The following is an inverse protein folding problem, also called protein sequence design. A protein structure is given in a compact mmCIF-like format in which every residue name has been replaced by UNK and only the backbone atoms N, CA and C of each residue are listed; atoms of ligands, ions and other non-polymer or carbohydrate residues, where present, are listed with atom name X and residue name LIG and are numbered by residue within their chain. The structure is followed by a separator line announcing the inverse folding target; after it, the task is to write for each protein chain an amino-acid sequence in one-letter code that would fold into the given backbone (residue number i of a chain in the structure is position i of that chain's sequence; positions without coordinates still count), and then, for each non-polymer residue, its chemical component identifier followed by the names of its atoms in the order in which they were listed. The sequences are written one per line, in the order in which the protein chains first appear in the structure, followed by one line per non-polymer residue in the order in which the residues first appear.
data_IF_238365003202
#
_entry.id   IF_238365003202
#
_cell.length_a   1.000
_cell.length_b   1.000
_cell.length_c   1.000
_cell.angle_alpha   90.00
_cell.angle_beta   90.00
_cell.angle_gamma   90.00
#
_symmetry.space_group_name_H-M   'P 1'
#
loop_
_entity.id
_entity.type
_entity.pdbx_description
1 polymer ?
#
# COMPACT_ATOMS: atom_id res chain seq x y z
N UNK A 1 -16.20 -19.66 9.53
CA UNK A 1 -16.87 -19.95 8.01
C UNK A 1 -17.54 -18.32 7.76
N UNK A 2 -18.09 -18.08 8.19
CA UNK A 2 -18.87 -16.76 7.97
C UNK A 2 -17.36 -15.20 7.83
N UNK A 3 -17.41 -15.18 9.01
CA UNK A 3 -15.90 -13.76 9.14
C UNK A 3 -14.60 -14.09 7.37
N UNK A 4 -14.11 -15.31 7.19
CA UNK A 4 -13.45 -15.97 6.46
C UNK A 4 -14.34 -15.40 4.86
N UNK A 5 -15.80 -15.76 4.91
CA UNK A 5 -16.21 -15.05 3.43
C UNK A 5 -16.65 -13.37 3.22
N UNK A 6 -16.93 -12.84 4.20
CA UNK A 6 -17.11 -11.34 4.70
C UNK A 6 -15.75 -10.95 4.29
N UNK A 7 -14.61 -11.22 4.61
CA UNK A 7 -12.97 -10.62 4.21
C UNK A 7 -13.24 -11.10 2.68
N UNK A 8 -13.68 -12.21 1.99
CA UNK A 8 -13.37 -12.19 0.18
C UNK A 8 -13.96 -11.50 -0.10
N UNK A 9 -15.51 -11.67 0.30
CA UNK A 9 -16.56 -10.82 -0.40
C UNK A 9 -16.06 -9.25 -0.19
N UNK A 10 -15.39 -8.46 0.62
CA UNK A 10 -14.85 -7.26 0.82
C UNK A 10 -13.73 -6.88 -0.29
N UNK A 11 -12.77 -8.16 -0.06
CA UNK A 11 -11.57 -7.54 -1.09
C UNK A 11 -12.11 -7.86 -2.30
N UNK A 12 -12.90 -8.81 -3.02
CA UNK A 12 -13.36 -8.54 -4.45
C UNK A 12 -13.69 -7.71 -4.34
N UNK A 13 -15.09 -6.56 -3.60
CA UNK A 13 -15.38 -5.07 -3.86
C UNK A 13 -14.73 -4.18 -4.09
N UNK A 14 -13.28 -4.40 -3.06
CA UNK A 14 -12.42 -3.47 -3.38
C UNK A 14 -11.60 -3.50 -4.33
N UNK A 15 -11.42 -4.46 -5.35
CA UNK A 15 -10.97 -4.86 -6.59
C UNK A 15 -10.36 -3.73 -7.17
N UNK A 16 -11.72 -2.58 -7.55
CA UNK A 16 -11.34 -1.60 -8.59
C UNK A 16 -10.68 -0.46 -7.75
N UNK A 17 -10.68 -0.64 -6.53
CA UNK A 17 -10.39 0.73 -5.68
C UNK A 17 -8.24 0.43 -5.52
N UNK A 18 -8.38 -1.13 -4.97
CA UNK A 18 -6.81 -1.28 -5.05
C UNK A 18 -6.25 -1.03 -6.15
N UNK A 19 -6.81 -0.79 -7.54
CA UNK A 19 -6.25 -0.59 -8.19
C UNK A 19 -6.09 0.96 -8.59
N UNK A 20 -7.05 1.40 -7.81
CA UNK A 20 -6.87 2.82 -7.98
C UNK A 20 -5.49 3.26 -7.01
N UNK A 21 -5.93 3.09 -5.69
CA UNK A 21 -4.49 3.57 -4.94
C UNK A 21 -3.12 2.79 -5.62
N UNK A 22 -3.12 1.80 -6.03
CA UNK A 22 -1.94 1.68 -7.32
C UNK A 22 -1.53 2.72 -7.89
N UNK A 23 -2.71 2.64 -8.52
CA UNK A 23 -2.34 3.81 -9.96
C UNK A 23 -1.97 5.20 -9.28
N UNK A 24 -2.69 5.44 -7.80
CA UNK A 24 -1.86 6.89 -7.38
C UNK A 24 -0.37 6.71 -6.76
N UNK A 25 -0.43 5.42 -6.21
CA UNK A 25 1.22 5.47 -5.85
C UNK A 25 2.30 5.69 -7.36
N UNK A 26 1.96 4.70 -8.28
CA UNK A 26 2.79 4.58 -9.44
C UNK A 26 3.11 6.12 -9.84
N UNK A 27 2.00 7.16 -10.01
CA UNK A 27 2.07 8.47 -10.14
C UNK A 27 2.98 8.70 -9.57
N UNK A 28 2.81 8.82 -8.20
CA UNK A 28 4.01 9.30 -7.45
C UNK A 28 5.35 9.18 -7.42
N UNK A 29 6.00 9.39 -8.19
CA UNK A 29 7.89 9.12 -8.06
C UNK A 29 8.46 8.89 -6.94
N UNK A 30 8.97 7.47 -6.49
CA UNK A 30 9.48 7.44 -5.39
C UNK A 30 11.41 6.85 -5.49
N UNK A 31 11.96 6.88 -6.53
CA UNK A 31 13.21 6.43 -6.32
C UNK A 31 14.44 6.32 -4.94
N UNK A 32 14.67 5.13 -4.87
CA UNK A 32 15.53 5.29 -3.85
C UNK A 32 16.06 6.48 -2.88
N UNK A 33 15.86 6.60 -1.77
CA UNK A 33 16.15 8.09 -1.34
C UNK A 33 15.59 9.28 -1.59
N UNK A 34 14.20 9.26 -2.13
CA UNK A 34 13.33 10.49 -2.98
C UNK A 34 11.78 9.85 -2.39
N UNK A 35 11.82 9.06 -1.75
CA UNK A 35 10.62 8.50 -1.64
C UNK A 35 9.56 9.54 -1.15
N UNK A 36 9.61 10.89 -0.52
CA UNK A 36 8.92 11.43 0.87
C UNK A 36 7.60 11.66 0.27
N UNK A 37 7.56 11.57 -0.96
CA UNK A 37 6.35 11.94 -1.46
C UNK A 37 5.32 10.93 -1.30
N UNK A 38 6.26 10.12 -1.53
CA UNK A 38 5.36 8.29 -1.56
C UNK A 38 5.13 8.24 -0.07
N UNK A 39 5.74 8.54 0.57
CA UNK A 39 5.37 7.79 1.85
C UNK A 39 4.58 9.05 2.60
N UNK A 40 4.22 10.21 2.20
CA UNK A 40 3.07 11.15 2.19
C UNK A 40 1.63 10.86 1.94
N UNK A 41 2.16 10.17 0.89
CA UNK A 41 0.31 9.29 0.41
C UNK A 41 0.21 8.27 1.02
N UNK A 42 1.00 7.16 1.52
CA UNK A 42 0.60 5.87 2.24
C UNK A 42 0.23 6.59 3.34
N UNK A 43 0.21 7.69 4.14
CA UNK A 43 0.25 8.18 5.26
C UNK A 43 -1.07 8.41 5.21
N UNK A 44 -1.60 9.42 4.03
CA UNK A 44 -2.75 10.25 4.23
C UNK A 44 -3.92 8.66 3.90
N UNK A 45 -3.50 7.70 2.75
CA UNK A 45 -4.26 6.43 2.50
C UNK A 45 -4.51 5.69 4.39
N UNK A 46 -3.47 5.53 4.77
CA UNK A 46 -4.05 4.93 6.12
C UNK A 46 -4.93 5.68 6.96
N UNK A 47 -4.60 7.22 7.34
CA UNK A 47 -5.13 7.78 7.99
C UNK A 47 -6.55 8.12 7.12
N UNK A 48 -6.76 7.97 6.20
CA UNK A 48 -8.36 8.08 5.19
C UNK A 48 -9.23 6.58 5.51
N UNK A 49 -8.53 5.43 5.79
CA UNK A 49 -9.02 4.21 6.29
C UNK A 49 -9.29 3.63 7.78
N UNK A 50 -8.91 5.20 8.75
CA UNK A 50 -8.97 5.00 9.76
C UNK A 50 -7.89 4.43 10.65
N UNK A 51 -6.94 4.04 10.15
CA UNK A 51 -5.94 3.42 10.78
C UNK A 51 -5.47 3.70 12.30
N UNK A 52 -5.75 2.47 13.07
CA UNK A 52 -5.07 3.46 14.83
C UNK A 52 -4.11 4.30 15.09
N UNK A 53 -2.87 4.02 14.55
CA UNK A 53 -1.68 4.88 14.50
C UNK A 53 -1.36 5.10 13.45
N UNK A 54 -1.04 6.23 12.82
CA UNK A 54 -0.22 5.98 11.80
C UNK A 54 0.81 7.48 11.87
N UNK A 55 2.55 7.03 11.60
CA UNK A 55 3.51 7.76 11.66
C UNK A 55 4.55 7.40 10.93
N UNK A 56 5.67 8.68 10.46
CA UNK A 56 6.77 8.49 9.57
C UNK A 56 7.83 8.40 10.64
N UNK A 57 8.87 7.71 10.77
CA UNK A 57 9.92 7.08 11.30
C UNK A 57 10.70 8.53 10.94
N UNK A 58 12.11 7.81 11.78
CA UNK A 58 13.61 9.19 11.20
C UNK A 58 14.03 8.50 9.96
N UNK A 59 13.77 7.54 9.51
CA UNK A 59 14.96 6.93 7.92
C UNK A 59 13.24 7.42 6.90
N UNK A 60 11.98 7.83 6.83
CA UNK A 60 10.93 8.02 6.65
C UNK A 60 10.21 7.07 5.56
N UNK A 61 10.47 5.96 6.65
CA UNK A 61 9.33 4.73 6.18
C UNK A 61 7.67 5.12 7.34
N UNK A 62 6.62 4.52 6.46
CA UNK A 62 5.63 4.70 7.08
C UNK A 62 5.49 3.82 7.66
N UNK A 63 4.82 4.10 9.09
CA UNK A 63 4.52 2.43 10.08
C UNK A 63 3.36 2.95 10.62
N UNK A 64 2.15 2.00 10.07
CA UNK A 64 0.38 1.98 10.52
C UNK A 64 0.17 0.71 11.06
N UNK A 65 -0.79 1.17 12.13
CA UNK A 65 -0.85 -0.03 12.95
C UNK A 65 -2.53 -0.05 13.46
N UNK A 66 -3.06 -1.24 12.92
CA UNK A 66 -4.25 -1.48 13.81
C UNK A 66 -4.64 -2.74 14.70
N UNK A 67 -5.35 -1.77 15.52
CA UNK A 67 -5.78 -3.02 17.09
C UNK A 67 -4.75 -2.84 18.07
N UNK A 68 -4.80 -3.22 19.05
CA UNK A 68 -3.88 -2.99 20.32
C UNK A 68 -3.98 -4.39 21.38
N UNK A 69 -4.08 -5.37 20.44
CA UNK A 69 -4.03 -5.99 21.32
C UNK A 69 -2.24 -6.67 21.47
N UNK A 70 -2.25 -7.31 22.59
CA UNK A 70 -0.58 -7.53 22.73
C UNK A 70 0.78 -8.27 22.19
N UNK A 71 0.00 -9.32 21.39
CA UNK A 71 0.42 -10.10 20.44
C UNK A 71 0.80 -8.99 19.30
N UNK A 72 1.96 -9.26 18.79
CA UNK A 72 2.59 -8.18 17.44
C UNK A 72 2.71 -8.86 16.39
N UNK A 73 1.81 -8.66 15.05
CA UNK A 73 2.47 -9.18 14.11
C UNK A 73 2.65 -7.52 12.81
N UNK A 74 3.67 -8.09 11.99
CA UNK A 74 4.36 -6.94 11.45
C UNK A 74 4.29 -7.20 9.76
N UNK A 75 4.29 -6.70 9.05
CA UNK A 75 3.98 -7.39 7.54
C UNK A 75 4.68 -5.74 7.01
N UNK A 76 5.23 -6.21 6.17
CA UNK A 76 6.55 -5.04 5.35
C UNK A 76 6.44 -5.02 3.87
N UNK A 77 6.58 -3.56 3.03
CA UNK A 77 6.07 -3.84 2.04
C UNK A 77 7.54 -2.21 1.92
N UNK A 78 7.68 -2.50 0.69
CA UNK A 78 8.71 -0.89 0.12
C UNK A 78 7.77 -0.13 -0.64
N UNK A 79 8.44 1.14 -0.87
CA UNK A 79 7.49 2.95 -1.20
C UNK A 79 8.71 2.89 -2.44
N UNK A 80 9.67 2.38 -2.16
CA UNK A 80 10.74 2.59 -3.10
C UNK A 80 10.95 2.00 -4.26
N UNK A 81 11.39 2.45 -5.42
CA UNK A 81 11.75 2.09 -7.02
C UNK A 81 12.86 2.33 -7.68
N UNK A 82 13.21 1.34 -8.19
CA UNK A 82 14.99 1.27 -9.16
C UNK A 82 13.91 2.35 -10.13
N UNK A 83 15.42 2.99 -10.88
CA UNK A 83 14.78 4.06 -11.67
C UNK A 83 14.57 3.11 -13.29
N UNK A 84 14.30 4.10 -14.13
CA UNK A 84 13.10 3.68 -15.09
C UNK A 84 14.16 2.74 -15.87
N UNK A 85 15.57 3.57 -15.87
CA UNK A 85 16.33 2.83 -17.35
C UNK A 85 16.06 4.20 -18.52
N UNK A 86 16.22 3.42 -19.75
CA UNK A 86 15.76 3.99 -20.74
C UNK A 86 14.47 4.06 -20.95
N UNK A 87 13.91 5.50 -21.27
CA UNK A 87 12.24 5.19 -21.07
C UNK A 87 11.95 4.65 -22.66
N UNK A 88 12.60 5.20 -23.66
CA UNK A 88 12.50 4.39 -24.90
C UNK A 88 11.93 2.98 -25.23
N UNK A 89 12.65 2.42 -23.86
CA UNK A 89 12.15 0.69 -24.02
C UNK A 89 10.59 0.75 -23.22
N UNK A 90 10.13 1.62 -22.97
CA UNK A 90 8.85 1.72 -22.09
C UNK A 90 7.74 2.02 -23.71
N UNK A 91 6.62 0.94 -23.34
CA UNK A 91 5.47 0.90 -24.48
C UNK A 91 4.70 2.37 -23.78
N UNK A 92 4.54 2.03 -22.60
CA UNK A 92 3.56 3.60 -21.94
C UNK A 92 4.80 4.91 -21.28
N UNK A 93 4.11 5.34 -20.42
CA UNK A 93 4.73 6.36 -19.64
C UNK A 93 4.83 5.15 -18.32
N UNK A 94 5.85 4.84 -17.88
CA UNK A 94 6.40 4.50 -16.71
C UNK A 94 5.91 4.76 -15.58
N UNK A 95 5.19 6.39 -15.47
CA UNK A 95 4.37 6.63 -14.32
C UNK A 95 3.48 7.36 -14.67
N UNK A 96 2.80 6.53 -15.59
CA UNK A 96 0.99 7.08 -15.76
C UNK A 96 0.46 6.45 -14.90
N UNK A 97 0.33 5.23 -14.34
CA UNK A 97 -0.48 4.54 -12.82
C UNK A 97 -1.50 4.26 -14.03
N UNK A 98 -1.41 4.23 -15.22
CA UNK A 98 -2.51 3.59 -16.61
C UNK A 98 -3.30 2.07 -15.78
N UNK A 99 -4.84 2.27 -15.98
CA UNK A 99 -5.35 1.08 -15.75
C UNK A 99 -6.17 0.88 -16.85
N UNK A 100 -5.65 -0.15 -17.63
CA UNK A 100 -6.34 -0.81 -19.02
C UNK A 100 -5.97 -2.46 -19.09
N UNK A 101 -7.24 -3.00 -19.32
CA UNK A 101 -6.69 -4.40 -20.14
C UNK A 101 -6.99 -5.21 -18.76
N UNK A 102 -7.23 -5.34 -17.30
CA UNK A 102 -7.11 -5.35 -16.24
C UNK A 102 -6.04 -5.35 -15.40
N UNK A 103 -4.67 -4.74 -15.74
CA UNK A 103 -3.72 -4.39 -15.66
C UNK A 103 -3.31 -2.76 -14.95
N UNK A 104 -2.35 -2.63 -14.13
CA UNK A 104 -1.87 -1.33 -13.89
C UNK A 104 -0.95 -1.75 -14.07
N UNK A 105 -0.44 -0.10 -15.00
CA UNK A 105 0.89 -0.45 -15.82
C UNK A 105 1.77 1.03 -15.30
N UNK A 106 2.63 0.49 -14.72
CA UNK A 106 3.99 1.32 -14.68
C UNK A 106 4.91 0.25 -13.61
N UNK A 107 5.96 1.50 -13.33
CA UNK A 107 7.42 1.62 -12.24
C UNK A 107 7.05 0.81 -11.31
N UNK A 108 7.39 0.24 -10.61
CA UNK A 108 6.59 -0.28 -9.12
C UNK A 108 5.48 -0.92 -8.81
N UNK A 109 4.73 -1.36 -10.32
CA UNK A 109 3.25 -1.68 -10.30
C UNK A 109 3.47 -3.11 -9.63
N UNK A 110 4.41 -4.34 -10.35
CA UNK A 110 4.89 -5.65 -9.48
C UNK A 110 5.47 -5.42 -7.81
N UNK A 111 6.80 -4.61 -8.29
CA UNK A 111 8.29 -4.50 -6.71
C UNK A 111 7.94 -3.31 -6.52
N UNK A 112 7.33 -2.81 -5.47
CA UNK A 112 6.40 -3.96 -4.95
C UNK A 112 4.90 -2.78 -4.64
N UNK A 113 4.76 -2.19 -5.08
CA UNK A 113 4.03 -0.89 -4.86
C UNK A 113 2.12 -1.35 -4.90
N UNK A 114 1.93 -3.02 -5.96
CA UNK A 114 1.37 -3.66 -5.66
C UNK A 114 0.87 -4.02 -4.30
N UNK A 115 1.84 -4.72 -3.65
CA UNK A 115 1.34 -5.26 -2.58
C UNK A 115 1.32 -4.16 -1.29
N UNK A 116 1.92 -2.72 -1.47
CA UNK A 116 1.82 -2.04 -0.70
C UNK A 116 -0.13 -1.59 -0.93
N UNK A 117 -0.54 -1.45 -1.93
CA UNK A 117 -2.01 -1.12 -2.08
C UNK A 117 -2.66 -2.39 -1.73
N UNK A 118 -2.28 -3.05 -1.56
CA UNK A 118 -3.07 -4.61 -1.09
C UNK A 118 -2.41 -4.57 0.26
N UNK A 119 -1.80 -4.15 1.18
CA UNK A 119 -1.66 -3.75 2.19
C UNK A 119 -2.51 -2.85 3.11
N UNK A 120 -2.59 -2.13 2.35
CA UNK A 120 -4.02 -1.35 2.85
C UNK A 120 -5.33 -0.98 2.41
N UNK A 121 -5.28 -1.74 1.45
CA UNK A 121 -6.57 -2.55 1.17
C UNK A 121 -7.32 -3.70 2.31
N UNK A 122 -6.32 -4.44 3.26
CA UNK A 122 -6.13 -5.12 3.74
C UNK A 122 -6.57 -4.68 5.20
N UNK A 123 -5.72 -3.95 5.43
CA UNK A 123 -5.75 -2.86 6.85
C UNK A 123 -7.02 -2.20 6.66
N UNK A 124 -7.79 -1.72 5.76
CA UNK A 124 -9.25 -1.00 5.63
C UNK A 124 -9.95 -2.14 6.25
N UNK A 125 -10.37 -4.01 5.30
CA UNK A 125 -10.92 -4.57 5.76
C UNK A 125 -11.19 -4.75 7.00
N UNK A 126 -10.08 -5.24 7.65
CA UNK A 126 -9.56 -5.07 9.05
C UNK A 126 -10.73 -3.98 10.30
N UNK A 127 -10.49 -2.86 9.51
CA UNK A 127 -11.07 -1.54 10.33
C UNK A 127 -12.23 -1.41 10.42
N UNK A 128 -13.22 -2.19 8.96
CA UNK A 128 -14.65 -2.39 8.91
C UNK A 128 -14.84 -3.18 9.00
N UNK A 129 -14.21 -4.62 9.41
CA UNK A 129 -14.62 -5.42 10.47
C UNK A 129 -14.67 -5.74 11.66
N UNK A 130 -14.29 -4.55 12.34
CA UNK A 130 -14.17 -4.26 13.44
C UNK A 130 -13.02 -5.27 14.10
N UNK A 131 -11.63 -5.11 14.11
CA UNK A 131 -10.69 -5.90 14.25
C UNK A 131 -10.29 -5.42 15.38
N UNK A 132 -10.46 -6.11 16.69
CA UNK A 132 -10.13 -5.70 17.89
C UNK A 132 -9.15 -7.20 19.01
N UNK A 133 -8.94 -7.96 17.92
CA UNK A 133 -8.57 -9.42 18.46
C UNK A 133 -7.26 -9.16 19.37
N UNK A 134 -6.50 -10.63 19.26
CA UNK A 134 -5.12 -10.66 20.59
C UNK A 134 -3.94 -9.65 19.88
N UNK A 135 -4.06 -9.07 18.52
CA UNK A 135 -3.09 -8.96 17.89
C UNK A 135 -3.28 -7.13 17.51
N UNK A 136 -2.02 -6.94 17.31
CA UNK A 136 -1.61 -5.17 16.92
C UNK A 136 -1.65 -5.63 15.53
N UNK A 137 -1.53 -5.20 14.58
CA UNK A 137 -0.97 -5.54 12.87
C UNK A 137 -0.09 -4.33 13.16
N UNK A 138 0.89 -4.51 12.30
CA UNK A 138 1.60 -3.10 11.86
C UNK A 138 2.25 -3.37 10.32
N UNK A 139 1.60 -2.05 9.69
CA UNK A 139 1.86 -2.50 8.22
C UNK A 139 3.13 -1.64 8.11
N UNK A 140 4.66 -1.64 7.43
CA UNK A 140 5.30 -0.99 7.46
C UNK A 140 5.64 -0.84 6.06
N UNK A 141 5.97 0.21 6.06
CA UNK A 141 6.13 0.75 4.46
C UNK A 141 7.20 1.84 4.36
N UNK A 142 8.45 0.57 3.76
CA UNK A 142 9.82 0.96 4.22
C UNK A 142 10.52 1.80 2.66
N UNK A 143 11.50 2.51 3.11
CA UNK A 143 12.16 3.14 2.48
C UNK A 143 13.43 2.38 1.75
N UNK A 144 14.18 2.78 0.70
CA UNK A 144 15.79 2.05 0.30
C UNK A 144 15.51 0.74 0.94
N UNK A 145 14.87 -0.19 0.42
CA UNK A 145 15.30 -1.87 -0.05
C UNK A 145 16.74 -1.75 -0.52
#
# INVERSE_FOLDING_TARGET
MKRTEEILAKAAAYRDETAQILSELIKTKSYSAQEKDAAMKVKELCEKYGFDEVRIDGLGSVIARIGSGEKKLAIDGHIDTVEVGDPAQWKKDPFSGEIADGLVHGRGASDQKGGVAAMITAGRILKELGFDGKYSVYLTFTVME
#
